data_IF_382397066027
#
_entry.id   IF_382397066027
#
_cell.length_a   1.000
_cell.length_b   1.000
_cell.length_c   1.000
_cell.angle_alpha   90.00
_cell.angle_beta   90.00
_cell.angle_gamma   90.00
#
_symmetry.space_group_name_H-M   'P 1'
#
loop_
_entity.id
_entity.type
_entity.pdbx_description
1 polymer ?
#
# COMPACT_ATOMS: atom_id res chain seq x y z
N UNK A 1 6.83 15.88 6.43
CA UNK A 1 8.45 16.00 7.25
C UNK A 1 8.93 17.11 6.30
N UNK A 2 9.95 17.97 7.29
CA UNK A 2 10.81 18.57 6.43
C UNK A 2 12.54 18.51 7.13
N UNK A 3 13.58 18.04 6.16
CA UNK A 3 14.36 17.92 5.99
C UNK A 3 15.38 19.35 5.90
N UNK A 4 16.52 19.20 7.39
CA UNK A 4 17.29 19.68 7.31
C UNK A 4 18.86 19.39 7.00
N UNK A 5 19.33 20.21 5.70
CA UNK A 5 20.85 19.51 5.29
C UNK A 5 21.68 20.23 6.71
N UNK A 6 22.43 19.36 7.55
CA UNK A 6 23.42 19.18 8.31
C UNK A 6 24.79 20.06 7.41
N UNK A 7 25.04 19.24 6.79
CA UNK A 7 26.47 19.05 5.67
C UNK A 7 25.90 18.54 4.14
N UNK A 8 27.33 18.71 3.59
CA UNK A 8 27.07 18.47 2.07
C UNK A 8 26.95 17.10 2.38
N UNK A 9 26.07 16.76 1.13
CA UNK A 9 25.95 15.28 1.08
C UNK A 9 26.67 14.60 -0.09
N UNK A 10 27.65 14.04 0.10
CA UNK A 10 28.58 13.28 -0.99
C UNK A 10 27.46 12.41 -1.85
N UNK A 11 26.92 13.29 -2.87
CA UNK A 11 26.18 11.99 -3.96
C UNK A 11 26.85 11.33 -4.78
N UNK A 12 28.08 11.79 -4.94
CA UNK A 12 28.92 10.66 -5.65
C UNK A 12 29.84 9.96 -5.00
N UNK A 13 29.76 9.68 -3.87
CA UNK A 13 29.99 8.49 -2.41
C UNK A 13 28.86 7.38 -2.25
N UNK A 14 27.29 7.69 -2.38
CA UNK A 14 26.00 7.36 -2.19
C UNK A 14 25.59 6.84 -3.25
N UNK A 15 25.98 5.11 -2.75
CA UNK A 15 25.09 4.17 -3.91
C UNK A 15 25.01 4.04 -5.29
N UNK A 16 26.35 3.85 -5.84
CA UNK A 16 26.69 3.58 -7.38
C UNK A 16 26.84 5.10 -8.07
N UNK A 17 27.41 5.76 -7.94
CA UNK A 17 28.26 6.58 -8.94
C UNK A 17 28.89 5.99 -9.73
N UNK A 18 29.02 4.84 -10.02
CA UNK A 18 29.24 4.42 -11.43
C UNK A 18 28.62 4.02 -13.10
N UNK A 19 27.27 4.70 -12.79
CA UNK A 19 26.70 4.38 -13.78
C UNK A 19 25.83 5.85 -13.90
N UNK A 20 25.97 6.80 -15.36
CA UNK A 20 26.18 7.47 -15.83
C UNK A 20 24.64 8.01 -15.67
N UNK A 21 23.15 6.89 -15.79
CA UNK A 21 22.00 7.69 -15.16
C UNK A 21 21.65 6.66 -13.57
N UNK A 22 21.45 7.42 -12.67
CA UNK A 22 21.04 7.25 -11.16
C UNK A 22 20.19 7.44 -11.13
N UNK A 23 19.21 6.67 -10.03
CA UNK A 23 18.03 7.22 -9.23
C UNK A 23 18.60 6.55 -7.86
N UNK A 24 18.80 7.28 -6.14
CA UNK A 24 18.71 7.20 -5.30
C UNK A 24 17.76 7.80 -4.03
N UNK A 25 17.07 6.85 -3.60
CA UNK A 25 16.20 6.56 -2.99
C UNK A 25 16.73 6.70 -1.29
N UNK A 26 16.27 7.00 -0.15
CA UNK A 26 15.96 6.85 1.27
C UNK A 26 15.33 5.89 1.65
N UNK A 27 15.75 4.99 2.12
CA UNK A 27 15.07 3.48 2.91
C UNK A 27 14.43 4.11 4.18
N UNK A 28 12.91 4.27 4.57
CA UNK A 28 12.33 4.19 5.52
C UNK A 28 11.91 3.09 6.43
N UNK A 29 11.38 3.06 7.43
CA UNK A 29 10.97 1.96 8.64
C UNK A 29 9.52 2.33 8.64
N UNK A 30 8.52 1.06 8.74
CA UNK A 30 9.60 -0.34 9.32
C UNK A 30 10.07 -0.78 7.65
N UNK A 31 9.23 -0.41 6.22
CA UNK A 31 9.75 -1.27 5.24
C UNK A 31 9.15 -0.08 3.67
N UNK A 32 10.22 0.41 2.97
CA UNK A 32 10.18 0.69 1.68
C UNK A 32 10.82 2.03 1.20
N UNK A 33 10.87 2.65 0.74
CA UNK A 33 11.70 4.12 0.35
C UNK A 33 10.27 5.57 0.80
N UNK A 34 11.26 6.69 1.99
CA UNK A 34 10.60 7.91 1.79
C UNK A 34 11.05 8.69 1.04
N UNK A 35 9.56 9.59 0.29
CA UNK A 35 9.80 10.58 -0.55
C UNK A 35 10.15 12.02 0.13
N UNK A 36 11.13 12.40 1.40
CA UNK A 36 11.66 12.77 1.43
C UNK A 36 13.35 13.57 1.01
N UNK A 37 13.86 12.22 0.44
CA UNK A 37 15.10 12.65 -0.60
C UNK A 37 14.83 11.58 -1.60
N UNK A 38 15.19 12.59 -2.74
CA UNK A 38 15.16 11.87 -4.05
C UNK A 38 16.01 12.54 -5.00
N UNK A 39 17.04 11.74 -5.17
CA UNK A 39 18.11 12.27 -6.41
C UNK A 39 17.88 11.45 -7.67
N UNK A 40 18.41 12.50 -8.71
CA UNK A 40 18.23 10.91 -9.89
C UNK A 40 19.32 12.18 -10.86
N UNK A 41 19.68 11.38 -12.02
CA UNK A 41 20.29 11.98 -12.72
C UNK A 41 19.01 12.42 -14.20
N UNK A 42 19.39 13.72 -14.50
CA UNK A 42 18.37 14.52 -15.62
C UNK A 42 17.15 13.16 -16.39
N UNK A 43 16.06 13.49 -16.45
CA UNK A 43 15.16 12.57 -17.29
C UNK A 43 15.36 11.03 -16.73
N UNK A 44 15.85 10.43 -15.94
CA UNK A 44 15.53 9.30 -14.76
C UNK A 44 14.41 8.59 -15.38
N UNK A 45 14.21 7.13 -16.00
CA UNK A 45 12.88 6.60 -16.47
C UNK A 45 11.93 6.30 -15.56
N UNK A 46 12.59 6.01 -14.18
CA UNK A 46 12.03 6.11 -12.87
C UNK A 46 11.13 7.14 -12.66
N UNK A 47 11.26 8.11 -12.54
CA UNK A 47 10.20 9.25 -11.71
C UNK A 47 9.84 9.67 -13.33
N UNK A 48 10.11 9.35 -14.17
CA UNK A 48 8.85 9.63 -15.69
C UNK A 48 7.61 8.76 -15.09
N UNK A 49 7.94 7.07 -14.96
CA UNK A 49 6.92 5.95 -14.49
C UNK A 49 6.34 7.21 -13.40
N UNK A 50 7.00 7.68 -11.66
CA UNK A 50 6.23 8.08 -11.13
C UNK A 50 5.33 9.00 -11.15
N UNK A 51 5.86 9.87 -12.11
CA UNK A 51 4.86 10.97 -12.69
C UNK A 51 3.81 10.82 -13.69
N UNK A 52 4.05 9.99 -14.21
CA UNK A 52 2.56 9.46 -15.25
C UNK A 52 1.39 8.36 -14.33
N UNK A 53 2.00 7.83 -13.75
CA UNK A 53 1.52 6.85 -12.60
C UNK A 53 0.43 7.91 -11.12
N UNK A 54 1.20 8.98 -10.76
CA UNK A 54 0.21 9.89 -9.96
C UNK A 54 -1.09 10.30 -10.14
N UNK A 55 -1.73 10.01 -11.53
CA UNK A 55 -3.48 10.79 -11.57
C UNK A 55 -4.01 9.56 -11.04
N UNK A 56 -3.34 8.28 -11.38
CA UNK A 56 -3.86 6.77 -11.22
C UNK A 56 -4.17 6.44 -9.94
N UNK A 57 -3.23 7.10 -8.91
CA UNK A 57 -3.20 6.74 -7.69
C UNK A 57 -4.23 7.93 -7.12
N UNK A 58 -4.17 8.92 -7.30
CA UNK A 58 -4.79 10.35 -6.97
C UNK A 58 -6.37 9.59 -7.35
N UNK A 59 -7.23 9.29 -8.36
CA UNK A 59 -8.29 8.81 -8.68
C UNK A 59 -8.52 7.73 -7.39
N UNK A 60 -7.61 6.73 -7.40
CA UNK A 60 -8.29 5.58 -6.92
C UNK A 60 -8.36 5.85 -4.94
N UNK A 61 -7.35 7.03 -4.84
CA UNK A 61 -7.71 7.55 -3.49
C UNK A 61 -8.71 8.71 -3.03
N UNK A 62 -8.94 9.56 -3.89
CA UNK A 62 -9.63 10.90 -4.01
C UNK A 62 -11.36 10.83 -3.39
N UNK A 63 -11.56 9.17 -3.68
CA UNK A 63 -12.66 8.84 -3.41
C UNK A 63 -13.49 8.79 -1.64
N UNK A 64 -12.26 8.60 -1.64
CA UNK A 64 -12.25 7.60 0.37
C UNK A 64 -11.64 8.76 1.20
N UNK A 65 -10.81 9.67 0.17
CA UNK A 65 -9.65 10.31 1.33
C UNK A 65 -10.44 11.07 2.47
N UNK A 66 -11.44 11.35 2.05
CA UNK A 66 -12.04 12.23 3.66
C UNK A 66 -12.09 11.49 4.59
N UNK A 67 -12.16 9.79 4.57
CA UNK A 67 -12.44 8.60 5.40
C UNK A 67 -11.37 8.39 6.09
N UNK A 68 -9.83 8.36 5.34
CA UNK A 68 -8.65 7.80 5.82
C UNK A 68 -8.01 8.93 4.99
N UNK A 69 -7.63 9.84 5.53
CA UNK A 69 -6.53 11.22 5.07
C UNK A 69 -5.19 10.35 4.69
N UNK A 70 -4.73 10.08 6.19
CA UNK A 70 -3.28 9.49 5.81
C UNK A 70 -3.38 8.30 5.33
N UNK A 71 -4.02 7.51 4.70
CA UNK A 71 -3.48 6.36 4.08
C UNK A 71 -3.76 6.73 2.65
N UNK A 72 -4.71 7.55 2.09
CA UNK A 72 -5.12 8.76 0.89
C UNK A 72 -3.91 9.53 0.82
N UNK A 73 -2.99 9.75 1.39
CA UNK A 73 -1.99 10.68 0.95
C UNK A 73 -1.03 9.60 0.84
N UNK A 74 -0.36 8.85 1.69
CA UNK A 74 0.43 7.55 1.74
C UNK A 74 0.29 6.72 0.21
N UNK A 75 -0.96 6.54 0.08
CA UNK A 75 -1.03 5.85 -1.11
C UNK A 75 -1.07 6.32 -2.25
N UNK A 76 -1.32 7.19 -2.62
CA UNK A 76 -1.16 8.74 -3.65
C UNK A 76 -0.45 9.33 -4.13
N UNK A 77 0.34 9.69 -3.26
CA UNK A 77 1.85 10.68 -3.60
C UNK A 77 2.68 10.74 -2.28
N UNK A 78 2.35 9.88 -1.35
CA UNK A 78 3.55 9.30 -0.29
C UNK A 78 4.30 8.51 -0.09
N UNK A 79 5.37 8.25 0.76
CA UNK A 79 6.16 7.35 0.63
C UNK A 79 5.32 5.85 0.28
N UNK A 80 4.15 5.45 0.55
CA UNK A 80 3.53 3.47 0.01
C UNK A 80 3.77 4.26 -1.77
N UNK A 81 3.44 4.94 -1.93
CA UNK A 81 2.96 5.87 -3.53
C UNK A 81 4.54 4.85 -4.05
N UNK A 82 5.24 6.29 -3.43
CA UNK A 82 6.78 5.80 -4.72
C UNK A 82 7.48 4.53 -4.43
N UNK A 83 6.75 3.85 -3.20
CA UNK A 83 7.53 2.16 -3.33
C UNK A 83 7.03 1.57 -3.94
N UNK A 84 5.49 1.55 -4.60
CA UNK A 84 5.06 0.77 -5.02
C UNK A 84 5.75 1.02 -6.70
N UNK A 85 5.61 2.40 -7.15
CA UNK A 85 5.88 2.57 -8.23
C UNK A 85 7.67 2.28 -8.68
N UNK A 86 8.68 2.50 -7.70
CA UNK A 86 9.95 2.12 -8.22
C UNK A 86 9.73 0.32 -7.89
N UNK A 87 9.37 0.14 -7.05
CA UNK A 87 8.95 -1.47 -7.09
C UNK A 87 8.56 -2.19 -8.32
N UNK A 88 7.49 -1.46 -8.85
CA UNK A 88 7.14 -2.02 -10.16
C UNK A 88 7.98 -1.77 -11.09
N UNK A 89 8.85 -0.44 -11.47
CA UNK A 89 9.38 -0.36 -12.18
C UNK A 89 10.67 -1.42 -12.25
N UNK A 90 11.04 -1.71 -10.99
CA UNK A 90 12.64 -2.18 -10.82
C UNK A 90 11.85 -3.73 -11.47
N UNK A 91 10.88 -4.60 -11.44
CA UNK A 91 10.19 -6.05 -11.30
C UNK A 91 9.79 -5.71 -13.28
N UNK A 92 9.22 -4.94 -13.73
CA UNK A 92 9.53 -4.83 -15.38
C UNK A 92 10.44 -4.67 -16.20
N UNK A 93 11.38 -4.13 -15.49
CA UNK A 93 13.08 -3.79 -15.66
C UNK A 93 13.83 -4.90 -16.16
N UNK A 94 14.45 -5.43 -16.90
CA UNK A 94 15.52 -6.41 -16.25
C UNK A 94 16.50 -5.85 -15.46
N UNK A 95 17.30 -6.98 -15.25
CA UNK A 95 18.73 -6.72 -13.97
C UNK A 95 19.58 -5.66 -14.59
N UNK A 96 19.69 -4.51 -15.58
CA UNK A 96 20.23 -4.24 -16.38
C UNK A 96 20.10 -2.47 -15.67
N UNK A 97 18.75 -2.10 -15.40
CA UNK A 97 18.03 -0.91 -14.73
C UNK A 97 18.38 -0.69 -13.36
N UNK A 98 18.13 -2.60 -12.78
CA UNK A 98 18.29 -2.49 -11.26
C UNK A 98 19.62 -2.17 -10.71
N UNK A 99 20.70 -1.57 -11.06
CA UNK A 99 21.77 -1.01 -11.39
C UNK A 99 21.66 0.24 -10.85
N UNK A 100 20.67 0.99 -11.86
CA UNK A 100 20.89 2.27 -12.03
C UNK A 100 19.82 2.92 -10.80
N UNK A 101 18.65 1.90 -10.05
CA UNK A 101 18.17 2.62 -8.84
C UNK A 101 19.10 1.87 -7.57
N UNK A 102 19.40 2.90 -6.43
CA UNK A 102 20.30 2.56 -5.25
C UNK A 102 19.26 3.07 -4.59
N UNK A 103 19.17 2.14 -2.88
CA UNK A 103 18.54 2.75 -1.77
C UNK A 103 19.47 2.98 -0.88
N UNK A 104 19.56 4.08 -0.24
CA UNK A 104 20.66 4.28 0.73
C UNK A 104 19.69 4.25 2.16
N UNK A 105 20.79 3.84 3.10
CA UNK A 105 19.94 3.37 4.58
C UNK A 105 19.75 4.97 4.75
N UNK A 106 19.30 5.29 6.05
CA UNK A 106 18.69 6.47 6.79
C UNK A 106 19.97 6.36 7.63
N UNK A 107 20.81 5.64 7.86
CA UNK A 107 21.62 5.86 8.91
C UNK A 107 23.47 6.32 8.24
N UNK A 108 23.11 6.05 6.91
CA UNK A 108 24.28 6.50 6.25
C UNK A 108 24.01 7.88 6.31
N UNK A 109 22.96 8.39 5.94
CA UNK A 109 22.47 9.81 5.73
C UNK A 109 22.48 10.57 6.92
N UNK A 110 22.51 10.13 7.82
CA UNK A 110 22.31 10.60 9.26
C UNK A 110 23.33 11.69 9.65
N UNK A 111 24.69 11.82 9.19
CA UNK A 111 25.85 12.80 9.56
C UNK A 111 25.40 14.53 8.69
N UNK A 112 24.26 14.07 7.88
CA UNK A 112 24.07 15.12 6.31
C UNK A 112 22.57 15.76 6.71
N UNK A 113 21.72 14.80 6.78
CA UNK A 113 20.30 15.20 6.86
C UNK A 113 19.84 14.59 8.04
N UNK A 114 18.95 15.60 8.50
CA UNK A 114 17.99 15.10 9.93
C UNK A 114 16.47 14.94 9.95
N UNK A 115 15.87 14.28 9.95
CA UNK A 115 14.13 14.22 9.75
C UNK A 115 13.83 14.90 10.52
N UNK A 116 12.99 16.20 10.29
CA UNK A 116 12.18 16.59 11.33
C UNK A 116 10.89 16.55 11.18
N UNK A 117 10.31 15.67 12.18
CA UNK A 117 9.07 15.15 12.69
C UNK A 117 8.42 15.52 12.46
N UNK A 118 7.56 16.15 10.96
CA UNK A 118 6.49 16.89 10.97
C UNK A 118 5.01 16.14 11.21
N UNK A 119 4.29 16.39 12.20
CA UNK A 119 3.00 15.83 12.18
C UNK A 119 1.69 15.83 11.73
N UNK A 120 2.27 17.47 10.85
CA UNK A 120 1.02 18.29 9.80
C UNK A 120 0.03 17.63 9.31
N UNK A 121 0.04 16.16 8.36
CA UNK A 121 -0.62 15.22 8.38
C UNK A 121 -1.24 14.19 8.95
N UNK A 122 -0.79 13.69 10.07
CA UNK A 122 -0.78 12.94 11.40
C UNK A 122 -2.35 13.12 12.22
N UNK A 123 -3.49 12.57 11.39
CA UNK A 123 -4.74 12.97 11.98
C UNK A 123 -4.84 11.57 13.04
N UNK A 124 -6.30 11.89 13.88
CA UNK A 124 -6.73 10.27 14.37
C UNK A 124 -6.64 9.30 13.74
N UNK A 125 -6.70 9.51 12.06
CA UNK A 125 -6.61 7.88 11.89
C UNK A 125 -5.03 7.29 11.63
N UNK A 126 -4.00 8.07 11.69
CA UNK A 126 -2.67 7.83 11.56
C UNK A 126 -2.31 7.62 13.08
N UNK A 127 -2.78 7.57 14.03
CA UNK A 127 -2.68 7.47 14.97
C UNK A 127 -3.46 5.95 15.25
N UNK A 128 -4.61 6.04 14.90
CA UNK A 128 -5.36 4.29 14.86
C UNK A 128 -4.28 2.94 14.25
N UNK A 129 -3.52 3.84 12.93
CA UNK A 129 -2.80 2.88 12.83
C UNK A 129 -1.18 2.45 13.07
N UNK A 130 -0.55 3.40 13.60
CA UNK A 130 0.28 3.14 14.54
C UNK A 130 -0.03 2.52 15.81
N UNK A 131 -0.98 2.87 16.18
CA UNK A 131 -1.51 1.98 17.53
C UNK A 131 -2.24 0.29 17.16
N UNK A 132 -2.40 -0.06 15.79
CA UNK A 132 -2.96 -1.25 15.25
C UNK A 132 -1.33 -1.93 14.85
N UNK A 133 -0.52 -1.28 14.36
CA UNK A 133 0.84 -1.77 14.00
C UNK A 133 1.65 -2.15 14.65
N UNK A 134 1.50 -1.23 16.47
CA UNK A 134 2.48 -1.95 17.35
C UNK A 134 1.43 -3.52 17.78
N UNK A 135 0.65 -3.47 17.47
CA UNK A 135 -0.19 -4.51 18.22
C UNK A 135 -0.34 -5.94 17.57
N UNK A 136 0.87 -6.26 16.62
CA UNK A 136 0.03 -7.66 15.77
C UNK A 136 -0.67 -8.62 16.01
N UNK A 137 -0.93 -8.93 17.41
CA UNK A 137 -1.77 -9.70 17.56
C UNK A 137 -3.23 -9.28 17.32
N UNK A 138 -3.74 -7.75 16.86
CA UNK A 138 -4.86 -7.35 16.76
C UNK A 138 -5.09 -7.66 14.94
N UNK A 139 -4.47 -7.66 14.08
CA UNK A 139 -4.71 -7.94 13.04
C UNK A 139 -4.89 -10.13 12.83
N UNK A 140 -4.38 -10.84 14.14
CA UNK A 140 -4.83 -12.30 13.42
C UNK A 140 -6.30 -12.23 14.24
N UNK A 141 -6.52 -11.29 15.17
CA UNK A 141 -7.76 -11.17 16.15
C UNK A 141 -8.69 -10.81 15.17
N UNK A 142 -9.16 -9.76 14.20
CA UNK A 142 -9.34 -9.55 13.36
C UNK A 142 -9.93 -10.50 11.92
N UNK A 143 -8.89 -10.53 11.94
CA UNK A 143 -8.73 -12.03 10.62
C UNK A 143 -9.47 -13.18 11.07
N UNK A 144 -9.30 -13.88 12.48
CA UNK A 144 -10.27 -14.97 12.71
C UNK A 144 -11.93 -14.30 13.09
N UNK A 145 -11.89 -13.04 13.05
CA UNK A 145 -13.58 -12.81 13.68
C UNK A 145 -13.95 -13.19 11.83
N UNK A 146 -13.59 -11.79 11.02
CA UNK A 146 -13.52 -12.07 9.56
C UNK A 146 -14.01 -13.36 9.36
N UNK A 147 -13.05 -14.34 9.15
CA UNK A 147 -12.94 -15.77 8.99
C UNK A 147 -14.46 -16.52 9.55
N UNK A 148 -14.54 -16.40 10.88
CA UNK A 148 -15.51 -16.48 11.24
C UNK A 148 -16.97 -16.34 10.90
N UNK A 149 -17.03 -14.92 10.59
CA UNK A 149 -17.92 -14.44 10.31
C UNK A 149 -18.72 -14.67 8.81
N UNK A 150 -17.63 -14.98 7.73
CA UNK A 150 -17.72 -15.56 6.56
C UNK A 150 -18.31 -16.41 6.36
N UNK A 151 -17.58 -17.35 7.21
CA UNK A 151 -18.01 -19.27 7.28
C UNK A 151 -19.20 -18.80 8.06
N UNK A 152 -19.76 -18.61 8.68
CA UNK A 152 -21.06 -18.43 9.47
C UNK A 152 -22.25 -18.16 8.36
N UNK A 153 -21.56 -17.12 7.36
CA UNK A 153 -22.60 -16.22 6.63
C UNK A 153 -22.77 -17.29 5.10
N UNK A 154 -21.73 -17.95 4.81
CA UNK A 154 -21.53 -19.07 4.34
C UNK A 154 -22.85 -20.27 4.46
N UNK A 155 -22.48 -20.86 5.45
CA UNK A 155 -23.10 -21.81 6.61
C UNK A 155 -25.19 -21.39 6.26
N UNK A 156 -25.26 -19.73 6.57
CA UNK A 156 -26.53 -19.40 6.26
C UNK A 156 -26.81 -19.50 5.23
N UNK A 157 -26.53 -18.98 4.06
CA UNK A 157 -26.56 -18.85 3.10
C UNK A 157 -26.71 -20.62 2.40
N UNK A 158 -26.00 -21.10 2.68
CA UNK A 158 -26.23 -23.04 2.32
C UNK A 158 -26.96 -23.52 2.94
N UNK A 159 -27.87 -23.29 4.11
CA UNK A 159 -29.07 -23.68 4.40
C UNK A 159 -30.29 -22.82 4.23
N UNK A 160 -30.27 -21.87 4.13
CA UNK A 160 -31.47 -21.46 3.13
C UNK A 160 -31.42 -21.76 1.71
N UNK A 161 -30.32 -22.17 1.00
CA UNK A 161 -30.45 -22.84 -0.71
C UNK A 161 -30.48 -24.06 -0.35
N UNK A 162 -30.70 -24.96 0.63
CA UNK A 162 -31.05 -26.22 0.85
C UNK A 162 -32.76 -26.23 1.65
N UNK A 163 -33.61 -25.11 1.69
CA UNK A 163 -34.90 -25.22 2.20
C UNK A 163 -35.47 -24.87 1.24
N UNK A 164 -35.02 -24.14 0.36
CA UNK A 164 -35.89 -23.51 -1.05
C UNK A 164 -35.64 -24.63 -1.93
N UNK A 165 -34.70 -25.79 -1.88
CA UNK A 165 -34.88 -26.66 -2.06
C UNK A 165 -35.25 -27.87 -2.24
N UNK A 166 -35.97 -27.93 -0.37
CA UNK A 166 -36.52 -28.75 -0.07
C UNK A 166 -38.09 -28.73 -0.20
N UNK A 167 -38.37 -27.41 -0.56
CA UNK A 167 -39.55 -26.90 -0.33
C UNK A 167 -40.15 -27.02 -1.58
N UNK A 168 -39.26 -27.12 -2.78
CA UNK A 168 -39.93 -27.13 -4.16
C UNK A 168 -40.66 -28.43 -4.48
N UNK A 169 -39.74 -29.83 -4.10
CA UNK A 169 -40.79 -30.50 -4.06
C UNK A 169 -41.93 -31.02 -3.99
N UNK A 170 -41.99 -30.16 -2.56
CA UNK A 170 -43.13 -30.83 -1.64
C UNK A 170 -44.55 -30.08 -2.78
N UNK A 171 -44.51 -28.71 -2.92
CA UNK A 171 -45.38 -28.08 -3.94
C UNK A 171 -45.85 -28.70 -5.05
N UNK A 172 -44.58 -29.36 -5.56
CA UNK A 172 -45.13 -30.11 -7.04
C UNK A 172 -46.09 -30.77 -6.50
N UNK A 173 -45.88 -31.84 -5.48
CA UNK A 173 -46.28 -33.02 -5.31
C UNK A 173 -48.11 -32.64 -4.38
N UNK A 174 -48.40 -31.76 -4.08
CA UNK A 174 -49.06 -31.31 -3.15
C UNK A 174 -50.24 -30.45 -4.50
N UNK A 175 -50.05 -29.71 -5.73
CA UNK A 175 -50.89 -29.33 -6.75
C UNK A 175 -51.40 -30.70 -7.23
N UNK A 176 -50.22 -31.46 -7.58
CA UNK A 176 -50.95 -32.90 -7.78
C UNK A 176 -51.91 -33.61 -7.68
N UNK A 177 -52.02 -33.66 -6.47
CA UNK A 177 -53.11 -34.46 -5.37
C UNK A 177 -54.56 -33.16 -5.46
N UNK A 178 -54.61 -32.06 -5.36
CA UNK A 178 -55.78 -31.62 -5.59
C UNK A 178 -56.42 -31.41 -6.82
N UNK A 179 -55.65 -31.97 -7.65
CA UNK A 179 -55.84 -31.75 -9.44
C UNK A 179 -56.75 -33.34 -9.42
N UNK A 180 -56.69 -33.90 -8.91
CA UNK A 180 -57.24 -35.58 -8.84
C UNK A 180 -58.06 -35.95 -7.85
N UNK A 181 -58.67 -35.01 -7.01
CA UNK A 181 -59.98 -35.43 -6.22
C UNK A 181 -60.98 -34.30 -6.55
#
# INVERSE_FOLDING_TARGET
MDTVCNNTIPVYKLGSPRVKDYALFKSTIPTGITNDLLVASARHPIYASAISNLPAYNAITRGWARLQPYCAIMISAGPLFLTMVVKDYLLESNSLHSKTAGVVNQTELAPYITDLQSSSWHHADAQMFMWIGERPWLWFTMGAFVLLAGLYIIDRLLLLVYALFRKAPSDIYGIKLDKAA
#
